data_IF_100977572575
#
_entry.id   IF_100977572575
#
_cell.length_a   1.000
_cell.length_b   1.000
_cell.length_c   1.000
_cell.angle_alpha   90.00
_cell.angle_beta   90.00
_cell.angle_gamma   90.00
#
_symmetry.space_group_name_H-M   'P 1'
#
loop_
_entity.id
_entity.type
_entity.pdbx_description
1 polymer ?
#
# COMPACT_ATOMS: atom_id res chain seq x y z
N UNK A 1 -60.55 -2.63 55.57
CA UNK A 1 -61.16 -2.27 54.16
C UNK A 1 -60.50 -1.51 53.24
N UNK A 2 -60.63 0.26 53.30
CA UNK A 2 -60.09 0.58 52.39
C UNK A 2 -58.68 1.05 52.44
N UNK A 3 -58.00 1.47 53.77
CA UNK A 3 -56.55 1.33 53.88
C UNK A 3 -56.00 0.16 53.28
N UNK A 4 -56.62 -1.01 53.70
CA UNK A 4 -55.73 -2.14 53.28
C UNK A 4 -55.28 -2.36 51.98
N UNK A 5 -56.29 -2.28 51.03
CA UNK A 5 -56.03 -2.24 49.62
C UNK A 5 -55.38 -1.33 49.18
N UNK A 6 -55.18 0.34 49.67
CA UNK A 6 -53.91 1.33 49.29
C UNK A 6 -52.65 0.81 49.65
N UNK A 7 -52.56 -0.02 50.72
CA UNK A 7 -51.29 -0.68 51.51
C UNK A 7 -51.09 -2.16 50.12
N UNK A 8 -52.03 -2.65 50.18
CA UNK A 8 -51.32 -4.15 48.88
C UNK A 8 -50.93 -3.69 47.63
N UNK A 9 -51.87 -1.72 46.90
CA UNK A 9 -51.42 -1.52 46.00
C UNK A 9 -49.56 -1.09 45.89
N UNK A 10 -49.30 -0.80 46.76
CA UNK A 10 -48.06 -0.05 46.98
C UNK A 10 -47.35 -1.00 47.34
N UNK A 11 -47.50 -1.91 47.93
CA UNK A 11 -46.30 -3.26 48.03
C UNK A 11 -46.09 -4.00 46.34
N UNK A 12 -47.89 -4.09 46.16
CA UNK A 12 -47.43 -4.50 44.66
C UNK A 12 -46.52 -3.53 43.92
N UNK A 13 -46.79 -2.28 43.55
CA UNK A 13 -46.11 -1.42 42.69
C UNK A 13 -44.16 -1.32 43.14
N UNK A 14 -43.90 -1.35 44.50
CA UNK A 14 -42.81 -1.64 45.03
C UNK A 14 -41.91 -3.01 44.61
N UNK A 15 -43.11 -4.10 44.65
CA UNK A 15 -42.28 -4.92 43.70
C UNK A 15 -42.40 -5.49 42.46
N UNK A 16 -42.95 -4.32 41.98
CA UNK A 16 -42.72 -4.28 40.21
C UNK A 16 -41.76 -3.49 40.01
N UNK A 17 -41.57 -2.48 40.97
CA UNK A 17 -40.50 -1.55 40.32
C UNK A 17 -38.86 -2.61 40.48
N UNK A 18 -38.78 -3.46 42.04
CA UNK A 18 -37.95 -4.31 41.86
C UNK A 18 -37.61 -5.23 40.96
N UNK A 19 -38.66 -5.85 40.55
CA UNK A 19 -38.95 -6.63 39.21
C UNK A 19 -38.36 -6.06 37.85
N UNK A 20 -38.41 -4.77 37.94
CA UNK A 20 -37.84 -4.03 36.53
C UNK A 20 -36.17 -3.74 37.15
N UNK A 21 -36.16 -3.58 38.01
CA UNK A 21 -35.09 -3.46 38.10
C UNK A 21 -33.98 -4.44 38.30
N UNK A 22 -34.36 -5.74 38.70
CA UNK A 22 -33.86 -6.92 38.72
C UNK A 22 -33.75 -7.31 36.69
N UNK A 23 -35.02 -6.85 35.96
CA UNK A 23 -34.26 -7.48 35.05
C UNK A 23 -33.98 -6.53 33.83
N UNK A 24 -33.44 -5.15 34.09
CA UNK A 24 -32.53 -4.79 33.86
C UNK A 24 -31.36 -4.68 34.14
N UNK A 25 -30.85 -5.35 35.20
CA UNK A 25 -29.40 -5.24 36.08
C UNK A 25 -29.19 -7.38 34.97
N UNK A 26 -29.90 -7.77 34.47
CA UNK A 26 -30.12 -9.18 34.38
C UNK A 26 -29.72 -8.64 32.90
N UNK A 27 -30.58 -7.80 31.97
CA UNK A 27 -30.26 -7.61 30.13
C UNK A 27 -29.08 -6.79 30.67
N UNK A 28 -28.31 -5.70 31.17
CA UNK A 28 -27.20 -5.40 31.07
C UNK A 28 -25.81 -6.76 31.28
N UNK A 29 -26.09 -7.38 32.39
CA UNK A 29 -25.30 -8.52 32.42
C UNK A 29 -25.36 -9.49 31.29
N UNK A 30 -26.05 -9.91 31.12
CA UNK A 30 -26.46 -10.59 29.78
C UNK A 30 -25.91 -9.78 28.17
N UNK A 31 -25.73 -8.73 28.01
CA UNK A 31 -25.39 -7.91 27.22
C UNK A 31 -23.41 -7.80 27.28
N UNK A 32 -23.34 -7.55 28.32
CA UNK A 32 -21.91 -7.52 28.57
C UNK A 32 -21.39 -8.90 28.41
N UNK A 33 -21.83 -10.23 28.91
CA UNK A 33 -21.46 -11.94 28.46
C UNK A 33 -21.51 -11.93 27.04
N UNK A 34 -22.15 -11.35 26.07
CA UNK A 34 -22.26 -11.60 24.88
C UNK A 34 -21.36 -10.60 23.88
N UNK A 35 -20.67 -9.48 24.18
CA UNK A 35 -20.13 -8.71 23.97
C UNK A 35 -18.44 -9.03 24.39
N UNK A 36 -18.46 -9.66 25.64
CA UNK A 36 -17.09 -10.33 26.18
C UNK A 36 -16.79 -11.58 24.76
N UNK A 37 -17.77 -12.77 25.04
CA UNK A 37 -17.82 -13.59 24.06
C UNK A 37 -17.54 -13.01 22.81
N UNK A 38 -18.31 -12.20 22.07
CA UNK A 38 -18.13 -11.86 20.50
C UNK A 38 -16.60 -11.27 20.33
N UNK A 39 -16.20 -10.63 21.80
CA UNK A 39 -14.49 -9.83 21.51
C UNK A 39 -13.66 -10.72 21.71
N UNK A 40 -13.86 -12.38 22.55
CA UNK A 40 -12.99 -13.25 22.09
C UNK A 40 -13.09 -13.82 21.10
N UNK A 41 -14.20 -14.15 20.27
CA UNK A 41 -14.11 -15.04 19.16
C UNK A 41 -12.98 -14.05 18.37
N UNK A 42 -13.40 -13.03 17.93
CA UNK A 42 -12.71 -12.08 17.29
C UNK A 42 -11.37 -11.87 17.30
N UNK A 43 -10.75 -12.00 18.80
CA UNK A 43 -9.40 -12.31 18.89
C UNK A 43 -9.03 -13.64 18.24
N UNK A 44 -9.87 -14.93 18.56
CA UNK A 44 -9.35 -15.65 17.50
C UNK A 44 -9.43 -15.79 16.81
N UNK A 45 -10.17 -15.43 15.82
CA UNK A 45 -10.30 -14.77 14.45
C UNK A 45 -8.95 -14.22 14.29
N UNK A 46 -8.73 -13.59 14.43
CA UNK A 46 -7.52 -12.35 14.24
C UNK A 46 -6.08 -13.25 14.35
N UNK A 47 -6.27 -13.65 15.60
CA UNK A 47 -4.76 -14.64 15.86
C UNK A 47 -4.52 -15.85 14.35
N UNK A 48 -5.84 -16.75 14.39
CA UNK A 48 -5.15 -17.35 13.04
C UNK A 48 -5.31 -16.72 11.93
N UNK A 49 -6.14 -15.59 11.20
CA UNK A 49 -5.71 -14.50 10.23
C UNK A 49 -4.20 -14.46 10.25
N UNK A 50 -3.65 -13.86 11.42
CA UNK A 50 -2.69 -13.49 11.24
C UNK A 50 -1.28 -14.58 10.95
N UNK A 51 -1.70 -16.01 11.78
CA UNK A 51 -0.61 -17.15 11.67
C UNK A 51 -1.01 -17.42 10.43
N UNK A 52 -1.88 -17.50 9.42
CA UNK A 52 -2.23 -18.15 8.15
C UNK A 52 -1.72 -17.07 7.09
N UNK A 53 -1.78 -15.72 7.17
CA UNK A 53 -0.88 -14.41 6.61
C UNK A 53 0.98 -14.88 7.01
N UNK A 54 1.14 -15.13 7.94
CA UNK A 54 2.80 -15.28 8.59
C UNK A 54 3.29 -16.70 7.86
N UNK A 55 2.35 -17.51 7.28
CA UNK A 55 3.16 -19.08 7.33
C UNK A 55 2.35 -18.90 5.80
N UNK A 56 1.66 -18.30 5.06
CA UNK A 56 1.56 -18.10 3.84
C UNK A 56 3.40 -17.31 3.47
N UNK A 57 3.13 -16.36 3.93
CA UNK A 57 4.71 -15.17 3.56
C UNK A 57 5.98 -16.42 3.92
N UNK A 58 6.02 -16.66 5.28
CA UNK A 58 7.62 -18.23 5.27
C UNK A 58 7.24 -18.78 4.13
N UNK A 59 6.35 -19.48 3.27
CA UNK A 59 6.31 -20.21 2.05
C UNK A 59 6.83 -19.50 0.78
N UNK A 60 6.05 -18.30 0.55
CA UNK A 60 6.48 -17.57 -0.22
C UNK A 60 7.77 -17.26 -0.45
N UNK A 61 8.67 -17.11 0.45
CA UNK A 61 10.08 -16.84 0.78
C UNK A 61 10.67 -17.87 0.59
N UNK A 62 10.55 -19.13 0.59
CA UNK A 62 11.31 -20.24 0.90
C UNK A 62 11.16 -20.62 -0.51
N UNK A 63 9.78 -20.76 -1.04
CA UNK A 63 9.72 -20.81 -2.34
C UNK A 63 10.43 -19.49 -3.60
N UNK A 64 10.72 -18.75 -3.22
CA UNK A 64 11.85 -17.61 -3.74
C UNK A 64 12.87 -17.79 -3.72
N UNK A 65 13.09 -18.48 -2.62
CA UNK A 65 14.57 -18.84 -2.19
C UNK A 65 15.13 -20.29 -3.31
N UNK A 66 14.05 -21.13 -3.18
CA UNK A 66 14.31 -21.99 -3.66
C UNK A 66 14.07 -22.46 -5.51
N UNK A 67 14.02 -20.22 -5.95
CA UNK A 67 13.82 -20.36 -7.31
C UNK A 67 15.04 -20.29 -7.91
N UNK A 68 15.48 -21.99 -9.20
CA UNK A 68 16.70 -21.66 -9.46
C UNK A 68 17.42 -20.62 -9.91
N UNK A 69 16.93 -19.45 -10.57
CA UNK A 69 17.04 -18.01 -11.19
C UNK A 69 18.11 -17.15 -9.73
N UNK A 70 17.19 -17.49 -8.58
CA UNK A 70 17.46 -16.68 -7.26
C UNK A 70 18.83 -16.92 -6.76
N UNK A 71 19.30 -18.53 -6.69
CA UNK A 71 19.81 -19.45 -6.31
C UNK A 71 21.13 -18.97 -7.55
N UNK A 72 20.91 -19.19 -9.32
CA UNK A 72 22.04 -18.81 -9.57
C UNK A 72 22.69 -16.94 -9.43
N UNK A 73 21.45 -16.38 -8.94
CA UNK A 73 22.12 -15.08 -8.47
C UNK A 73 23.03 -15.05 -7.62
N UNK A 74 22.47 -15.72 -6.51
CA UNK A 74 23.15 -15.89 -5.44
C UNK A 74 24.42 -16.41 -5.73
N UNK A 75 24.25 -17.55 -6.18
CA UNK A 75 25.86 -17.97 -6.96
C UNK A 75 26.93 -17.25 -7.73
N UNK A 76 26.03 -16.11 -8.19
CA UNK A 76 26.85 -15.00 -9.17
C UNK A 76 27.46 -13.69 -7.77
N UNK A 77 26.84 -13.66 -7.15
CA UNK A 77 27.07 -12.79 -6.33
C UNK A 77 27.77 -13.16 -5.08
N UNK A 78 27.82 -14.61 -4.40
CA UNK A 78 28.78 -14.88 -3.67
C UNK A 78 30.32 -15.25 -4.55
N UNK A 79 30.21 -15.50 -5.67
CA UNK A 79 31.63 -15.41 -5.85
C UNK A 79 31.98 -14.22 -5.89
N UNK A 80 33.47 -13.98 -5.34
CA UNK A 80 34.23 -12.57 -5.47
C UNK A 80 34.57 -12.68 -6.71
N UNK A 81 34.10 -11.15 -7.47
CA UNK A 81 34.85 -10.63 -8.25
C UNK A 81 35.87 -10.74 -8.49
N UNK A 82 36.30 -11.39 -9.50
CA UNK A 82 37.74 -11.80 -9.78
C UNK A 82 38.75 -10.89 -10.10
N UNK A 83 39.72 -10.52 -9.16
CA UNK A 83 40.28 -9.12 -9.47
C UNK A 83 40.97 -9.11 -10.84
N UNK A 84 39.94 -8.59 -11.25
CA UNK A 84 40.41 -7.67 -12.78
C UNK A 84 39.54 -6.51 -12.91
N UNK A 85 40.48 -5.13 -12.27
CA UNK A 85 39.51 -4.28 -12.04
C UNK A 85 39.16 -3.62 -12.93
N UNK A 86 37.52 -3.26 -12.80
CA UNK A 86 36.56 -2.92 -13.60
C UNK A 86 36.82 -1.38 -12.53
N UNK A 87 37.31 -0.70 -13.33
CA UNK A 87 37.27 0.59 -12.76
C UNK A 87 35.92 1.35 -13.05
N UNK A 88 35.32 1.41 -11.56
CA UNK A 88 33.89 1.41 -11.54
C UNK A 88 33.45 3.27 -11.74
N UNK A 89 34.68 4.13 -11.76
CA UNK A 89 34.09 5.20 -12.39
C UNK A 89 34.26 5.78 -14.01
N UNK A 90 34.55 4.43 -14.89
CA UNK A 90 34.50 4.65 -16.20
C UNK A 90 33.02 3.54 -16.31
N UNK A 91 32.67 2.80 -15.74
CA UNK A 91 31.38 2.36 -15.94
C UNK A 91 29.94 2.86 -14.97
N UNK A 92 30.18 3.86 -14.21
CA UNK A 92 28.89 4.71 -13.56
C UNK A 92 28.72 5.34 -14.62
N UNK A 93 29.45 5.63 -16.27
CA UNK A 93 28.83 5.88 -17.46
C UNK A 93 27.74 5.33 -18.28
N UNK A 94 27.89 3.72 -17.64
CA UNK A 94 27.53 3.13 -18.39
C UNK A 94 25.81 2.48 -17.76
N UNK A 95 25.88 2.06 -16.60
CA UNK A 95 24.90 1.67 -15.78
C UNK A 95 24.05 2.76 -15.64
N UNK A 96 24.28 4.11 -15.58
CA UNK A 96 23.82 5.49 -16.17
C UNK A 96 23.06 5.58 -17.38
N UNK A 97 23.54 4.69 -18.34
CA UNK A 97 23.03 4.80 -19.80
C UNK A 97 21.76 3.58 -19.91
N UNK A 98 21.72 2.70 -19.11
CA UNK A 98 21.16 1.21 -19.11
C UNK A 98 19.86 1.76 -18.37
N UNK A 99 19.95 2.77 -17.01
CA UNK A 99 19.55 3.51 -16.31
C UNK A 99 18.90 4.56 -16.74
N UNK A 100 19.16 5.10 -17.82
CA UNK A 100 18.69 6.47 -18.82
C UNK A 100 17.66 6.09 -19.43
N UNK A 101 16.85 5.33 -19.49
CA UNK A 101 15.44 5.50 -19.23
C UNK A 101 14.96 6.20 -18.49
N UNK A 102 14.44 7.38 -18.81
CA UNK A 102 14.02 8.59 -17.07
C UNK A 102 13.28 7.63 -16.43
N UNK A 103 13.20 7.76 -14.63
CA UNK A 103 12.07 7.18 -14.32
C UNK A 103 10.68 7.92 -14.94
N UNK A 104 9.73 6.97 -15.55
CA UNK A 104 9.39 7.29 -16.42
C UNK A 104 7.93 8.73 -15.63
N UNK A 105 8.54 9.71 -16.02
CA UNK A 105 8.09 10.93 -15.12
C UNK A 105 7.12 11.60 -15.22
N UNK A 106 6.04 10.47 -15.59
CA UNK A 106 4.54 11.15 -15.75
C UNK A 106 3.62 9.83 -16.16
N UNK A 107 2.50 10.28 -14.79
CA UNK A 107 1.30 9.76 -14.94
C UNK A 107 0.71 10.78 -15.74
N UNK A 108 0.86 10.30 -17.28
CA UNK A 108 0.02 11.09 -18.06
C UNK A 108 -1.16 10.29 -18.40
N UNK A 109 -2.40 10.75 -18.57
CA UNK A 109 -3.82 10.59 -19.15
C UNK A 109 -3.40 9.13 -20.02
N UNK A 110 -2.34 9.17 -21.15
CA UNK A 110 -1.92 8.51 -22.07
C UNK A 110 -1.68 6.82 -21.84
N UNK A 111 -0.83 7.73 -20.77
CA UNK A 111 -0.04 6.51 -19.85
C UNK A 111 -1.27 5.52 -18.80
N UNK A 112 -2.35 6.35 -18.57
CA UNK A 112 -3.17 5.08 -17.95
C UNK A 112 -4.29 5.00 -18.68
N UNK A 113 -4.32 5.78 -20.02
CA UNK A 113 -5.31 4.67 -21.07
C UNK A 113 -4.53 3.63 -21.36
N UNK A 114 -3.42 3.29 -21.80
CA UNK A 114 -2.69 2.53 -22.38
C UNK A 114 -2.47 1.34 -21.53
N UNK A 115 -2.05 1.96 -20.03
CA UNK A 115 -2.49 0.71 -18.95
C UNK A 115 -3.88 -0.06 -18.69
N UNK A 116 -4.51 0.67 -18.65
CA UNK A 116 -5.99 0.24 -18.58
C UNK A 116 -6.23 -0.88 -19.73
N UNK A 117 -6.09 -0.29 -20.79
CA UNK A 117 -6.22 -0.70 -22.19
C UNK A 117 -5.72 -2.37 -22.01
N UNK A 118 -4.15 -2.79 -21.62
CA UNK A 118 -3.30 -3.37 -21.47
C UNK A 118 -3.75 -4.86 -20.91
N UNK A 119 -3.90 -3.77 -19.32
CA UNK A 119 -4.90 -5.05 -18.29
C UNK A 119 -5.97 -5.07 -19.10
N UNK A 120 -6.65 -4.91 -19.77
CA UNK A 120 -8.08 -5.03 -20.23
C UNK A 120 -8.42 -6.35 -21.34
N UNK A 121 -6.81 -6.34 -22.09
CA UNK A 121 -6.33 -7.34 -22.58
C UNK A 121 -6.17 -8.25 -22.16
N UNK A 122 -5.80 -8.25 -20.96
CA UNK A 122 -4.78 -9.40 -20.35
C UNK A 122 -5.91 -10.13 -19.30
N UNK A 123 -7.14 -9.59 -19.76
CA UNK A 123 -8.51 -9.96 -18.65
C UNK A 123 -8.35 -9.66 -17.10
N UNK A 124 -8.07 -8.74 -16.99
CA UNK A 124 -7.63 -8.27 -15.31
C UNK A 124 -9.40 -8.03 -15.39
N UNK A 125 -9.87 -8.35 -14.02
CA UNK A 125 -11.13 -8.13 -13.65
C UNK A 125 -11.41 -6.43 -13.62
N UNK A 126 -12.12 -5.61 -13.88
CA UNK A 126 -12.25 -4.38 -13.64
C UNK A 126 -12.19 -3.52 -12.50
N UNK A 127 -12.29 -4.65 -11.43
CA UNK A 127 -12.11 -4.17 -9.98
C UNK A 127 -11.02 -3.65 -9.56
N UNK A 128 -9.92 -4.97 -10.01
CA UNK A 128 -8.82 -4.92 -10.50
C UNK A 128 -8.27 -3.96 -10.64
N UNK A 129 -8.22 -3.75 -11.95
CA UNK A 129 -7.91 -2.22 -12.74
C UNK A 129 -7.72 -1.23 -11.99
N UNK A 130 -9.39 -1.17 -11.56
CA UNK A 130 -9.48 0.65 -10.48
C UNK A 130 -8.46 0.36 -9.80
N UNK A 131 -7.76 -0.97 -8.74
CA UNK A 131 -7.12 -0.68 -8.03
C UNK A 131 -6.13 -0.20 -8.04
N UNK A 132 -5.26 -1.34 -9.13
CA UNK A 132 -3.96 -0.56 -9.76
C UNK A 132 -4.04 0.97 -10.14
N UNK A 133 -4.80 1.28 -10.69
CA UNK A 133 -4.90 2.76 -11.38
C UNK A 133 -4.39 3.27 -9.89
N UNK A 134 -5.49 3.48 -8.77
CA UNK A 134 -5.16 3.81 -7.54
C UNK A 134 -3.60 4.04 -7.09
N UNK A 135 -3.27 2.81 -7.28
CA UNK A 135 -1.78 2.73 -6.32
C UNK A 135 -0.75 3.22 -7.67
N UNK A 136 -0.78 3.42 -8.99
CA UNK A 136 0.22 4.25 -9.38
C UNK A 136 0.20 5.92 -9.23
N UNK A 137 -1.44 6.01 -8.81
CA UNK A 137 -1.58 7.30 -8.57
C UNK A 137 -0.96 8.10 -7.36
N UNK A 138 -0.88 7.06 -6.55
CA UNK A 138 -0.12 7.20 -4.94
C UNK A 138 1.71 6.81 -5.02
N UNK A 139 1.68 6.19 -6.19
CA UNK A 139 3.43 6.63 -5.95
C UNK A 139 3.82 7.45 -7.22
N UNK A 140 2.90 8.78 -7.88
CA UNK A 140 3.86 9.27 -8.54
C UNK A 140 4.06 10.62 -7.44
N UNK A 141 5.25 11.31 -7.93
CA UNK A 141 5.84 12.78 -7.46
C UNK A 141 4.71 13.30 -7.05
N UNK A 142 5.25 13.92 -5.65
CA UNK A 142 4.24 15.32 -5.45
C UNK A 142 4.32 16.39 -6.81
N UNK A 143 3.33 17.15 -6.92
CA UNK A 143 3.05 18.17 -7.79
C UNK A 143 4.49 18.86 -7.52
N UNK A 144 4.60 19.45 -6.35
CA UNK A 144 5.81 20.51 -5.94
C UNK A 144 7.29 20.05 -6.76
N UNK A 145 7.10 18.51 -6.54
CA UNK A 145 8.68 17.80 -7.10
C UNK A 145 8.82 17.92 -8.35
N UNK A 146 7.32 17.65 -9.00
CA UNK A 146 7.25 17.46 -10.83
C UNK A 146 7.69 19.32 -11.03
N UNK A 147 7.34 19.98 -10.30
CA UNK A 147 6.98 21.46 -11.12
C UNK A 147 8.71 21.54 -10.96
N UNK A 148 9.69 21.50 -10.10
CA UNK A 148 10.85 21.36 -9.95
C UNK A 148 11.81 20.91 -11.10
N UNK A 149 11.36 19.24 -11.20
CA UNK A 149 11.75 18.93 -12.66
C UNK A 149 11.66 19.25 -13.45
N UNK A 150 10.51 19.94 -13.92
CA UNK A 150 10.55 20.51 -15.56
C UNK A 150 11.15 22.00 -15.54
N UNK A 151 11.22 22.92 -14.00
CA UNK A 151 12.03 24.05 -13.95
C UNK A 151 13.15 24.10 -14.79
N UNK A 152 13.67 22.69 -14.30
CA UNK A 152 14.97 22.06 -14.75
C UNK A 152 15.41 21.82 -15.65
N UNK A 153 14.41 20.73 -16.22
CA UNK A 153 14.66 20.35 -17.98
C UNK A 153 14.17 21.54 -18.88
N UNK A 154 13.47 22.70 -18.39
CA UNK A 154 13.18 23.65 -19.70
C UNK A 154 14.49 24.22 -19.43
N UNK A 155 15.69 24.74 -17.95
CA UNK A 155 16.86 25.63 -18.22
C UNK A 155 17.78 24.86 -19.04
N UNK A 156 17.79 23.35 -18.87
CA UNK A 156 18.50 22.46 -19.60
C UNK A 156 18.21 22.31 -21.27
N UNK A 157 17.12 22.86 -21.60
CA UNK A 157 16.97 23.28 -22.66
C UNK A 157 17.36 23.96 -23.52
N UNK A 158 17.32 25.40 -22.77
CA UNK A 158 17.28 26.81 -22.78
C UNK A 158 18.87 26.76 -22.99
N UNK A 159 19.76 26.27 -21.97
CA UNK A 159 21.26 26.09 -21.90
C UNK A 159 21.78 25.56 -23.58
N UNK A 160 21.65 23.95 -23.92
CA UNK A 160 21.52 23.81 -25.40
C UNK A 160 21.43 24.19 -26.44
N UNK A 161 20.09 24.83 -26.19
CA UNK A 161 20.03 26.00 -27.24
C UNK A 161 20.60 27.17 -27.55
N UNK A 162 20.92 27.62 -26.57
CA UNK A 162 21.81 28.99 -26.10
C UNK A 162 23.57 28.31 -26.97
N UNK A 163 23.59 27.03 -26.49
CA UNK A 163 25.17 26.57 -26.89
C UNK A 163 25.01 26.33 -28.48
N UNK A 164 23.67 26.22 -28.94
CA UNK A 164 23.82 26.03 -30.45
C UNK A 164 23.65 26.88 -31.33
N UNK A 165 23.00 28.54 -30.91
CA UNK A 165 23.28 29.35 -31.43
C UNK A 165 24.58 30.07 -31.19
N UNK A 166 25.30 30.30 -30.24
CA UNK A 166 26.97 30.37 -29.96
C UNK A 166 27.70 29.62 -30.98
N UNK A 167 27.41 28.52 -31.31
CA UNK A 167 28.38 27.21 -32.18
C UNK A 167 27.58 28.39 -33.29
N UNK A 168 26.76 28.25 -33.85
CA UNK A 168 26.76 28.89 -35.57
C UNK A 168 27.20 29.93 -35.80
N UNK A 169 27.39 31.23 -34.76
CA UNK A 169 27.84 32.35 -34.89
C UNK A 169 29.25 32.18 -34.68
N UNK A 170 30.01 31.47 -34.41
CA UNK A 170 31.42 30.93 -34.75
C UNK A 170 31.92 30.22 -35.79
N UNK A 171 30.54 30.19 -36.68
CA UNK A 171 30.84 29.53 -38.00
C UNK A 171 30.38 29.93 -39.50
N UNK A 172 30.16 31.06 -38.64
CA UNK A 172 29.86 32.60 -39.94
C UNK A 172 31.18 33.75 -40.00
N UNK A 173 31.69 33.68 -39.08
CA UNK A 173 33.34 34.12 -38.94
C UNK A 173 34.60 33.59 -39.89
#
# INVERSE_FOLDING_TARGET
MAEELDDIGRETAAVMRQMLQLATLVALRTRERGQKEAEARAKVTETRMKETRERALREAAESKAKDPRNQELARLLARPAATQGISLEKDRSMVQSLAAEPPVRYDSRERREALAQHLSRAGVAPDLVSVRMLLDVGQATPAQEAARTVAEDLAKRQTREAAARALERSRTR
#
